data_IF_291056812488
#
_entry.id   IF_291056812488
#
_cell.length_a   1.000
_cell.length_b   1.000
_cell.length_c   1.000
_cell.angle_alpha   90.00
_cell.angle_beta   90.00
_cell.angle_gamma   90.00
#
_symmetry.space_group_name_H-M   'P 1'
#
loop_
_entity.id
_entity.type
_entity.pdbx_description
1 polymer ?
#
# COMPACT_ATOMS: atom_id res chain seq x y z
N UNK A 1 20.50 6.79 -10.41
CA UNK A 1 20.29 5.47 -11.34
C UNK A 1 20.87 4.29 -11.14
N UNK A 2 19.93 3.29 -10.89
CA UNK A 2 20.34 1.88 -10.73
C UNK A 2 20.54 0.88 -12.60
N UNK A 3 21.89 0.35 -11.86
CA UNK A 3 22.31 -0.39 -13.51
C UNK A 3 20.93 -1.02 -14.07
N UNK A 4 20.53 -1.00 -15.04
CA UNK A 4 19.87 -2.09 -15.96
C UNK A 4 20.21 -3.61 -15.46
N UNK A 5 19.05 -4.41 -14.92
CA UNK A 5 18.70 -5.64 -15.26
C UNK A 5 19.30 -5.93 -16.90
N UNK A 6 20.73 -6.46 -16.65
CA UNK A 6 21.40 -6.87 -18.08
C UNK A 6 21.50 -8.54 -17.34
N UNK A 7 20.72 -9.03 -17.68
CA UNK A 7 20.85 -10.37 -17.69
C UNK A 7 22.33 -10.61 -18.92
N UNK A 8 23.56 -10.78 -18.40
CA UNK A 8 24.50 -11.90 -18.92
C UNK A 8 24.31 -13.61 -18.84
N UNK A 9 24.11 -13.85 -20.17
CA UNK A 9 23.91 -15.32 -20.23
C UNK A 9 25.42 -15.64 -19.64
N UNK A 10 25.45 -16.45 -18.62
CA UNK A 10 26.29 -17.36 -18.38
C UNK A 10 26.34 -18.37 -19.20
N UNK A 11 27.85 -18.91 -19.42
CA UNK A 11 27.80 -20.21 -20.01
C UNK A 11 26.68 -21.43 -19.40
N UNK A 12 26.46 -22.50 -20.34
CA UNK A 12 25.46 -23.22 -19.64
C UNK A 12 26.24 -24.64 -19.85
N UNK A 13 26.10 -24.57 -17.79
CA UNK A 13 25.98 -25.99 -17.32
C UNK A 13 24.97 -26.25 -16.89
N UNK A 14 24.98 -27.57 -16.74
CA UNK A 14 23.46 -28.43 -16.74
C UNK A 14 22.21 -27.51 -15.83
N UNK A 15 21.14 -26.90 -16.56
CA UNK A 15 20.41 -26.16 -15.45
C UNK A 15 19.73 -27.50 -14.49
N UNK A 16 19.73 -26.19 -13.27
CA UNK A 16 19.23 -27.05 -11.63
C UNK A 16 17.68 -27.28 -11.62
N UNK A 17 17.09 -28.60 -11.30
CA UNK A 17 15.85 -28.75 -10.84
C UNK A 17 14.95 -27.70 -10.08
N UNK A 18 14.52 -26.85 -9.77
CA UNK A 18 14.16 -25.73 -8.90
C UNK A 18 12.80 -25.91 -8.40
N UNK A 19 12.56 -26.00 -6.98
CA UNK A 19 11.03 -25.94 -7.04
C UNK A 19 10.46 -24.14 -6.13
N UNK A 20 10.05 -23.73 -6.73
CA UNK A 20 9.26 -22.51 -5.95
C UNK A 20 8.05 -22.84 -5.31
N UNK A 21 7.86 -22.08 -4.07
CA UNK A 21 6.51 -22.31 -3.65
C UNK A 21 6.13 -20.99 -3.34
N UNK A 22 4.27 -20.60 -3.73
CA UNK A 22 3.73 -19.86 -3.93
C UNK A 22 4.00 -19.15 -5.14
N UNK A 23 2.89 -18.82 -5.85
CA UNK A 23 2.80 -17.79 -6.85
C UNK A 23 2.43 -16.19 -6.35
N UNK A 24 2.67 -15.85 -5.69
CA UNK A 24 2.68 -14.62 -5.22
C UNK A 24 3.48 -13.41 -6.15
N UNK A 25 3.60 -12.34 -5.81
CA UNK A 25 5.06 -11.77 -6.75
C UNK A 25 6.51 -11.93 -6.64
N UNK A 26 6.62 -12.67 -5.63
CA UNK A 26 7.75 -12.77 -5.11
C UNK A 26 7.89 -14.38 -5.73
N UNK A 27 6.76 -15.06 -5.98
CA UNK A 27 7.41 -16.49 -6.24
C UNK A 27 6.77 -16.39 -7.74
N UNK A 28 6.25 -15.61 -8.49
CA UNK A 28 6.34 -15.30 -9.79
C UNK A 28 6.90 -14.89 -10.48
N UNK A 29 8.15 -13.70 -9.67
CA UNK A 29 9.29 -13.09 -10.13
C UNK A 29 10.67 -13.65 -10.58
N UNK A 30 10.59 -14.81 -9.28
CA UNK A 30 11.84 -15.88 -8.55
C UNK A 30 11.73 -16.78 -10.04
N UNK A 31 10.54 -17.21 -10.33
CA UNK A 31 10.19 -18.67 -10.53
C UNK A 31 10.65 -18.07 -12.35
N UNK A 32 10.08 -16.83 -13.16
CA UNK A 32 10.36 -16.40 -14.04
C UNK A 32 11.71 -16.28 -14.08
N UNK A 33 12.41 -15.43 -13.18
CA UNK A 33 13.79 -15.21 -13.67
C UNK A 33 14.66 -16.74 -13.62
N UNK A 34 14.71 -17.48 -12.67
CA UNK A 34 14.67 -18.86 -12.51
C UNK A 34 15.00 -19.73 -13.89
N UNK A 35 13.68 -19.37 -14.46
CA UNK A 35 12.97 -20.17 -15.56
C UNK A 35 14.31 -20.20 -16.93
N UNK A 36 14.96 -18.87 -17.02
CA UNK A 36 15.94 -18.22 -17.74
C UNK A 36 17.07 -19.34 -18.03
N UNK A 37 17.26 -20.20 -16.55
CA UNK A 37 18.76 -21.13 -16.60
C UNK A 37 17.96 -22.47 -16.08
N UNK A 38 17.32 -22.83 -15.60
CA UNK A 38 16.12 -23.66 -14.49
C UNK A 38 15.98 -24.37 -15.05
N UNK A 39 15.55 -25.86 -15.03
CA UNK A 39 13.87 -26.10 -14.75
C UNK A 39 13.39 -25.80 -13.29
N UNK A 40 12.29 -25.04 -13.69
CA UNK A 40 11.50 -24.58 -12.20
C UNK A 40 9.93 -25.57 -12.32
N UNK A 41 9.71 -25.64 -11.17
CA UNK A 41 8.21 -26.18 -10.82
C UNK A 41 7.98 -24.89 -10.15
N UNK A 42 6.81 -24.33 -10.25
CA UNK A 42 6.16 -23.53 -9.23
C UNK A 42 5.23 -24.53 -8.70
N UNK A 43 4.19 -24.19 -7.20
CA UNK A 43 3.57 -24.69 -6.63
C UNK A 43 3.09 -23.68 -6.08
N UNK A 44 1.52 -24.09 -6.11
CA UNK A 44 0.66 -22.92 -5.35
C UNK A 44 -0.81 -23.57 -4.55
N UNK A 45 -1.18 -23.42 -3.57
CA UNK A 45 -2.11 -24.31 -2.65
C UNK A 45 -3.18 -23.31 -3.16
N UNK A 46 -3.54 -22.36 -3.77
CA UNK A 46 -5.00 -21.89 -4.51
C UNK A 46 -5.18 -22.61 -5.41
N UNK A 47 -6.50 -22.11 -5.90
CA UNK A 47 -7.10 -22.34 -7.61
C UNK A 47 -6.69 -21.37 -8.49
N UNK A 48 -5.93 -20.37 -8.08
CA UNK A 48 -5.65 -19.02 -8.96
C UNK A 48 -4.17 -18.90 -8.64
N UNK A 49 -3.48 -18.20 -9.51
CA UNK A 49 -1.89 -17.29 -8.96
C UNK A 49 -2.18 -16.00 -8.82
N UNK A 50 -1.03 -15.45 -8.57
CA UNK A 50 -1.17 -14.21 -8.09
C UNK A 50 -1.24 -13.50 -6.71
N UNK A 51 -1.51 -14.71 -5.63
CA UNK A 51 -1.45 -14.44 -4.82
C UNK A 51 -2.19 -13.55 -4.16
N UNK A 52 -1.84 -12.21 -3.39
CA UNK A 52 -2.53 -11.38 -3.12
C UNK A 52 -2.62 -10.38 -4.42
N UNK A 53 -2.25 -10.09 -5.48
CA UNK A 53 -2.41 -9.53 -6.89
C UNK A 53 -3.89 -10.61 -6.83
N UNK A 54 -4.87 -9.91 -7.71
CA UNK A 54 -6.64 -10.44 -8.09
C UNK A 54 -7.26 -9.46 -8.68
N UNK A 55 -7.33 -9.88 -9.94
CA UNK A 55 -8.13 -9.06 -10.93
C UNK A 55 -9.61 -10.39 -11.18
N UNK A 56 -10.70 -9.68 -11.14
CA UNK A 56 -11.91 -10.04 -11.44
C UNK A 56 -13.13 -9.34 -12.55
N UNK A 57 -13.67 -10.09 -12.83
CA UNK A 57 -14.54 -9.69 -14.16
C UNK A 57 -15.87 -9.40 -13.26
N UNK A 58 -16.47 -7.87 -13.20
CA UNK A 58 -17.21 -7.19 -12.90
C UNK A 58 -18.22 -6.75 -14.01
N UNK A 59 -19.49 -7.46 -13.79
CA UNK A 59 -20.49 -7.13 -14.78
C UNK A 59 -20.68 -5.58 -14.86
N UNK A 60 -21.08 -5.27 -16.40
CA UNK A 60 -21.36 -4.31 -16.26
C UNK A 60 -22.62 -3.34 -17.70
N UNK A 61 -23.03 -2.57 -18.01
CA UNK A 61 -24.02 -2.46 -18.94
C UNK A 61 -22.94 -2.07 -20.25
N UNK A 62 -21.94 -1.81 -20.61
CA UNK A 62 -21.15 -1.97 -21.37
C UNK A 62 -20.36 -3.54 -21.72
N UNK A 63 -20.55 -4.24 -20.96
CA UNK A 63 -19.69 -5.77 -20.72
C UNK A 63 -18.88 -5.80 -19.75
N UNK A 64 -18.61 -6.77 -19.59
CA UNK A 64 -17.31 -7.49 -18.29
C UNK A 64 -16.16 -6.63 -18.31
N UNK A 65 -15.88 -5.85 -16.96
CA UNK A 65 -14.88 -4.85 -16.98
C UNK A 65 -13.91 -5.76 -16.08
N UNK A 66 -12.63 -5.81 -16.26
CA UNK A 66 -11.51 -6.43 -15.17
C UNK A 66 -11.40 -5.18 -13.83
N UNK A 67 -11.58 -5.65 -12.69
CA UNK A 67 -10.98 -5.17 -11.34
C UNK A 67 -10.03 -5.87 -10.66
N UNK A 68 -9.18 -4.92 -10.26
CA UNK A 68 -8.18 -5.25 -9.32
C UNK A 68 -8.75 -5.29 -8.12
N UNK A 69 -8.93 -5.92 -7.02
CA UNK A 69 -9.58 -6.15 -6.04
C UNK A 69 -8.44 -6.40 -4.63
N UNK A 70 -7.32 -6.76 -5.54
CA UNK A 70 -5.87 -7.20 -3.89
C UNK A 70 -4.97 -5.68 -3.75
N UNK A 71 -3.93 -6.06 -4.57
CA UNK A 71 -2.94 -5.04 -4.98
C UNK A 71 -3.59 -3.99 -6.36
N UNK A 72 -3.61 -2.99 -6.00
CA UNK A 72 -4.89 -1.74 -6.72
C UNK A 72 -3.49 -0.78 -7.28
N UNK A 73 -2.92 -0.07 -6.46
CA UNK A 73 -1.82 1.09 -6.91
C UNK A 73 -0.28 0.61 -6.75
N UNK A 74 0.52 1.44 -6.90
CA UNK A 74 2.26 1.40 -6.56
C UNK A 74 2.38 2.74 -7.17
N UNK A 75 3.67 3.08 -6.61
CA UNK A 75 4.98 4.20 -6.88
C UNK A 75 5.79 3.88 -7.68
N UNK A 76 6.37 4.14 -8.16
CA UNK A 76 7.88 4.20 -8.96
C UNK A 76 9.15 4.55 -8.19
N UNK A 77 8.79 5.49 -7.12
CA UNK A 77 9.79 5.68 -5.91
C UNK A 77 10.35 4.64 -4.93
N UNK A 78 8.86 3.88 -4.75
CA UNK A 78 9.13 2.84 -3.40
C UNK A 78 9.11 1.73 -3.95
N UNK A 79 9.00 1.17 -5.54
CA UNK A 79 8.72 0.34 -5.89
C UNK A 79 9.69 0.18 -7.08
N UNK A 80 10.80 0.63 -7.17
CA UNK A 80 11.80 0.58 -8.35
C UNK A 80 12.04 -0.51 -9.36
N UNK A 81 12.04 -1.81 -7.96
CA UNK A 81 11.71 -2.81 -8.86
C UNK A 81 10.84 -3.53 -9.88
N UNK A 82 9.99 -3.27 -9.34
CA UNK A 82 8.66 -3.73 -9.81
C UNK A 82 8.30 -3.08 -10.84
N UNK A 83 8.50 -1.49 -10.89
CA UNK A 83 8.49 -0.54 -11.87
C UNK A 83 9.41 -1.38 -13.07
N UNK A 84 10.80 -1.39 -13.26
CA UNK A 84 11.68 -2.12 -13.99
C UNK A 84 10.89 -3.32 -14.40
N UNK A 85 10.32 -4.31 -13.76
CA UNK A 85 9.76 -5.39 -13.88
C UNK A 85 8.26 -5.51 -15.18
N UNK A 86 7.82 -4.72 -14.95
CA UNK A 86 6.59 -3.97 -15.39
C UNK A 86 7.07 -3.56 -16.99
N UNK A 87 8.09 -2.65 -17.16
CA UNK A 87 8.12 -1.99 -18.24
C UNK A 87 9.19 -3.03 -19.03
N UNK A 88 9.96 -4.30 -18.38
CA UNK A 88 10.87 -4.87 -19.08
C UNK A 88 9.43 -6.32 -19.41
N UNK A 89 8.50 -6.52 -19.08
CA UNK A 89 7.81 -7.68 -19.38
C UNK A 89 6.44 -6.59 -20.30
N UNK A 90 6.60 -5.58 -20.57
CA UNK A 90 5.56 -4.98 -21.41
C UNK A 90 4.15 -4.71 -20.66
N UNK A 91 4.01 -4.30 -19.37
CA UNK A 91 2.85 -4.55 -18.48
C UNK A 91 2.14 -2.89 -18.54
N UNK A 92 0.97 -2.89 -19.18
CA UNK A 92 0.52 -1.59 -18.99
C UNK A 92 0.06 -1.15 -17.76
N UNK A 93 0.38 0.09 -17.59
CA UNK A 93 -0.38 0.83 -16.38
C UNK A 93 -0.52 2.11 -16.63
N UNK A 94 -1.57 2.86 -15.63
CA UNK A 94 -2.05 3.93 -15.86
C UNK A 94 -1.72 4.38 -14.69
N UNK A 95 -1.80 6.37 -14.82
CA UNK A 95 -1.63 6.81 -13.46
C UNK A 95 -3.15 6.61 -12.70
N UNK A 96 -2.97 6.97 -11.40
CA UNK A 96 -4.20 6.92 -10.44
C UNK A 96 -3.82 7.85 -9.41
N UNK A 97 -5.24 8.17 -8.71
CA UNK A 97 -5.48 8.91 -7.65
C UNK A 97 -5.49 8.37 -6.90
N UNK A 98 -4.52 8.38 -5.79
CA UNK A 98 -5.07 8.00 -4.68
C UNK A 98 -5.30 9.08 -3.61
N UNK A 99 -6.76 8.59 -2.94
CA UNK A 99 -7.02 9.94 -2.09
C UNK A 99 -7.79 9.01 -1.01
N UNK A 100 -8.02 9.84 0.50
CA UNK A 100 -8.50 8.99 1.02
C UNK A 100 -9.59 9.87 2.03
N UNK A 101 -10.66 9.16 2.27
CA UNK A 101 -12.09 9.91 2.50
C UNK A 101 -12.50 8.75 3.75
N UNK A 102 -13.47 9.94 4.20
CA UNK A 102 -13.80 9.32 5.57
C UNK A 102 -15.42 10.47 6.04
N UNK A 103 -16.50 8.56 6.18
CA UNK A 103 -17.85 9.13 6.89
C UNK A 103 -17.65 8.18 7.69
N UNK A 104 -18.03 9.12 8.59
CA UNK A 104 -18.58 8.75 9.97
C UNK A 104 -19.71 8.71 10.25
N UNK A 105 -20.60 7.84 11.18
CA UNK A 105 -22.11 7.98 11.81
C UNK A 105 -23.10 8.56 10.54
N UNK A 106 -22.90 7.46 9.91
CA UNK A 106 -23.92 8.36 8.81
C UNK A 106 -24.06 9.41 7.74
N UNK A 107 -22.51 9.83 7.60
CA UNK A 107 -22.40 11.06 7.16
C UNK A 107 -22.63 12.40 8.05
N UNK A 108 -22.36 12.11 9.59
CA UNK A 108 -22.35 13.25 10.37
C UNK A 108 -21.04 13.66 10.29
N UNK A 109 -19.88 13.08 10.47
CA UNK A 109 -18.46 13.48 10.26
C UNK A 109 -18.18 12.76 8.60
N UNK A 110 -17.98 13.94 7.54
CA UNK A 110 -17.32 13.53 6.55
C UNK A 110 -16.11 14.84 5.80
N UNK A 111 -14.87 14.52 5.12
CA UNK A 111 -14.13 14.72 4.35
C UNK A 111 -13.27 13.69 3.43
N UNK A 112 -12.67 14.67 2.76
CA UNK A 112 -11.82 13.87 2.03
C UNK A 112 -10.43 14.61 1.70
N UNK A 113 -9.03 14.07 1.69
CA UNK A 113 -7.90 14.41 1.52
C UNK A 113 -7.85 14.97 -0.25
N UNK A 114 -8.55 14.83 -1.15
CA UNK A 114 -8.48 15.36 -2.30
C UNK A 114 -8.65 16.61 -2.58
N UNK A 115 -7.96 17.94 -1.80
CA UNK A 115 -7.85 19.26 -1.93
C UNK A 115 -8.70 19.68 -1.24
N UNK A 116 -8.64 21.26 -1.09
CA UNK A 116 -9.23 22.18 0.00
C UNK A 116 -10.60 21.61 -0.19
N UNK A 117 -11.21 21.61 -1.53
CA UNK A 117 -12.50 21.67 -1.44
C UNK A 117 -13.17 20.32 -1.22
N UNK A 118 -12.57 19.24 -1.32
CA UNK A 118 -13.04 17.99 -0.78
C UNK A 118 -12.48 17.91 1.14
N UNK A 119 -11.50 18.26 1.20
CA UNK A 119 -11.03 18.58 2.88
C UNK A 119 -12.91 19.01 3.39
N UNK A 120 -13.26 20.53 3.19
CA UNK A 120 -14.46 21.13 3.32
C UNK A 120 -15.27 20.66 2.53
N UNK A 121 -15.64 19.58 2.27
CA UNK A 121 -17.35 19.21 1.87
C UNK A 121 -18.35 19.51 2.65
N UNK A 122 -18.06 19.54 3.94
CA UNK A 122 -19.04 19.47 4.53
C UNK A 122 -18.51 20.79 5.43
N UNK A 123 -19.42 21.97 5.15
CA UNK A 123 -19.44 23.44 5.28
C UNK A 123 -19.55 23.49 7.00
N UNK A 124 -19.90 23.26 7.93
CA UNK A 124 -19.89 23.14 9.58
C UNK A 124 -18.12 22.69 9.49
N UNK A 125 -17.38 21.72 8.64
CA UNK A 125 -15.97 21.73 9.30
C UNK A 125 -15.23 22.81 9.17
N UNK A 126 -15.48 23.79 8.11
CA UNK A 126 -15.24 25.18 8.60
C UNK A 126 -14.76 26.16 9.73
N UNK A 127 -16.22 26.03 10.70
CA UNK A 127 -16.54 26.46 12.04
C UNK A 127 -16.03 25.86 13.26
N UNK A 128 -15.44 24.27 12.91
CA UNK A 128 -15.62 23.16 14.20
C UNK A 128 -13.71 23.34 14.95
N UNK A 129 -13.15 23.92 15.58
CA UNK A 129 -12.46 23.61 16.69
C UNK A 129 -11.71 22.18 16.55
N UNK A 130 -12.30 21.19 16.59
CA UNK A 130 -12.00 19.95 16.50
C UNK A 130 -11.39 19.54 15.04
N UNK A 131 -12.26 19.82 14.10
CA UNK A 131 -11.36 19.52 12.34
C UNK A 131 -10.65 20.40 12.40
N UNK A 132 -9.85 21.83 13.07
CA UNK A 132 -8.63 22.59 12.69
C UNK A 132 -7.57 21.72 13.81
N UNK A 133 -8.14 21.16 14.87
CA UNK A 133 -6.77 20.90 15.70
C UNK A 133 -6.23 19.23 15.33
N UNK A 134 -7.38 18.52 14.29
CA UNK A 134 -7.03 17.39 13.52
C UNK A 134 -5.82 18.06 12.29
N UNK A 135 -6.31 18.98 11.83
CA UNK A 135 -5.47 19.07 10.51
C UNK A 135 -4.25 19.52 11.04
N UNK A 136 -4.04 20.40 12.41
CA UNK A 136 -3.01 20.76 12.94
C UNK A 136 -2.26 19.84 13.71
N UNK A 137 -2.70 18.70 14.21
CA UNK A 137 -1.93 17.09 14.67
C UNK A 137 -1.59 16.60 13.52
N UNK A 138 -2.30 16.67 12.07
CA UNK A 138 -1.55 15.99 10.34
C UNK A 138 -0.93 16.61 10.56
N UNK A 139 -0.32 18.11 10.15
CA UNK A 139 0.85 18.31 9.84
C UNK A 139 1.95 18.08 10.67
N UNK A 140 1.69 18.47 12.04
CA UNK A 140 2.47 18.32 13.26
C UNK A 140 2.92 16.72 13.23
N UNK A 141 2.31 15.66 12.88
CA UNK A 141 2.81 14.14 12.80
C UNK A 141 3.54 13.99 11.44
N UNK A 142 3.45 14.86 10.05
CA UNK A 142 4.05 14.29 9.26
C UNK A 142 5.40 15.33 9.39
N UNK A 143 5.61 16.50 10.27
CA UNK A 143 6.66 16.40 10.43
C UNK A 143 7.58 15.71 11.57
N UNK A 144 7.06 15.27 12.31
CA UNK A 144 7.30 14.92 13.76
C UNK A 144 8.22 13.41 13.74
N UNK A 145 6.81 12.96 12.95
CA UNK A 145 7.01 11.01 12.95
C UNK A 145 8.71 10.68 11.98
N UNK A 146 8.33 11.57 11.27
CA UNK A 146 9.96 11.08 10.04
C UNK A 146 11.05 11.48 10.83
N UNK A 147 11.39 12.61 11.65
CA UNK A 147 12.28 13.11 12.30
C UNK A 147 12.38 11.97 13.70
N UNK A 148 11.71 11.48 14.51
CA UNK A 148 11.59 10.62 15.86
C UNK A 148 11.56 8.99 15.50
N UNK A 149 11.49 8.55 14.18
CA UNK A 149 11.18 7.30 13.67
C UNK A 149 12.64 6.37 14.33
N UNK A 150 13.73 7.16 14.25
CA UNK A 150 14.99 6.17 14.09
C UNK A 150 14.93 6.00 15.35
N UNK A 151 14.52 6.71 16.58
CA UNK A 151 14.71 6.45 18.10
C UNK A 151 13.61 5.66 18.29
N UNK A 152 12.58 5.83 17.22
CA UNK A 152 11.44 4.87 17.34
C UNK A 152 11.64 3.82 17.06
N UNK A 153 12.29 3.15 16.27
CA UNK A 153 12.60 1.58 15.87
C UNK A 153 13.26 0.77 16.66
N UNK A 154 13.90 1.53 17.62
CA UNK A 154 15.09 0.76 18.67
C UNK A 154 14.38 0.78 19.91
N UNK A 155 13.18 1.07 20.30
CA UNK A 155 12.39 1.48 21.47
C UNK A 155 11.61 0.55 21.67
N UNK A 156 10.73 -0.25 20.14
CA UNK A 156 9.91 -0.83 20.02
C UNK A 156 8.52 -0.02 20.79
N UNK A 157 7.94 1.01 21.14
CA UNK A 157 6.92 1.55 21.28
C UNK A 157 5.95 1.81 19.65
N UNK A 158 5.05 1.61 20.88
CA UNK A 158 3.66 1.07 19.38
C UNK A 158 3.19 2.24 19.42
N UNK A 159 2.62 2.36 17.59
CA UNK A 159 1.68 3.99 17.49
C UNK A 159 0.86 4.38 17.95
N UNK A 160 0.45 3.32 19.24
CA UNK A 160 -0.82 3.98 19.48
C UNK A 160 0.24 4.80 21.34
N UNK A 161 1.15 4.20 21.49
CA UNK A 161 1.77 5.06 22.58
C UNK A 161 2.83 5.91 22.30
N UNK A 162 3.19 6.40 20.74
CA UNK A 162 3.42 7.29 20.32
C UNK A 162 2.94 8.79 20.15
N UNK A 163 1.87 7.83 19.66
CA UNK A 163 0.17 9.23 19.66
C UNK A 163 -0.24 9.53 21.26
N UNK A 164 -0.07 8.63 22.20
CA UNK A 164 -0.84 9.19 23.19
C UNK A 164 0.53 10.12 24.10
N UNK A 165 1.91 9.88 23.89
CA UNK A 165 2.81 10.35 24.36
C UNK A 165 2.84 12.38 24.20
N UNK A 166 2.62 12.24 22.36
CA UNK A 166 2.69 13.40 21.24
C UNK A 166 1.45 14.45 22.05
N UNK A 167 0.22 13.59 22.97
CA UNK A 167 -1.03 14.08 22.68
C UNK A 167 -1.73 14.60 21.78
N UNK A 168 -1.98 13.69 20.57
CA UNK A 168 -2.15 13.55 19.26
C UNK A 168 -3.71 13.67 19.33
N UNK A 169 -4.65 14.06 19.02
CA UNK A 169 -6.33 14.71 19.21
C UNK A 169 -7.25 13.16 19.09
N UNK A 170 -8.01 12.86 19.47
CA UNK A 170 -8.69 11.95 19.19
C UNK A 170 -9.22 11.80 17.86
N UNK A 171 -9.89 12.70 17.17
CA UNK A 171 -10.64 13.06 16.02
C UNK A 171 -9.21 12.94 14.73
N UNK A 172 -8.19 13.00 15.12
CA UNK A 172 -6.57 12.79 13.94
C UNK A 172 -6.45 11.07 14.21
N UNK A 173 -6.68 11.04 15.36
CA UNK A 173 -6.07 9.21 16.02
C UNK A 173 -7.47 8.42 15.03
N UNK A 174 -8.59 8.67 15.70
CA UNK A 174 -9.67 7.82 14.72
C UNK A 174 -10.44 8.37 13.39
N UNK A 175 -10.17 9.34 13.09
CA UNK A 175 -10.94 9.32 11.97
C UNK A 175 -9.71 9.85 10.98
N UNK A 176 -8.53 9.89 10.99
CA UNK A 176 -7.67 9.73 9.81
C UNK A 176 -6.18 9.20 10.04
N UNK A 177 -5.75 8.94 11.28
CA UNK A 177 -4.14 8.46 11.03
C UNK A 177 -4.72 6.76 10.99
N UNK A 178 -5.35 6.42 12.32
CA UNK A 178 -5.67 5.10 11.98
C UNK A 178 -6.61 4.01 10.88
N UNK A 179 -7.71 4.88 10.67
CA UNK A 179 -8.26 4.06 9.25
C UNK A 179 -7.37 4.25 8.35
N UNK A 180 -6.31 5.26 7.92
CA UNK A 180 -5.53 5.11 6.84
C UNK A 180 -4.88 4.39 6.57
N UNK A 181 -4.01 4.26 7.67
CA UNK A 181 -2.53 3.30 8.03
C UNK A 181 -3.70 1.92 8.09
N UNK A 182 -4.35 1.86 8.42
CA UNK A 182 -5.05 -0.11 8.87
C UNK A 182 -6.13 -0.55 7.36
N UNK A 183 -6.86 0.82 6.70
CA UNK A 183 -6.76 0.29 5.17
C UNK A 183 -5.38 0.15 4.46
N UNK A 184 -4.17 0.62 4.70
CA UNK A 184 -3.19 0.83 3.65
C UNK A 184 -2.64 -0.91 3.90
N UNK A 185 -2.71 -1.03 5.58
CA UNK A 185 -2.02 -2.59 5.92
C UNK A 185 -3.10 -3.79 6.03
N UNK A 186 -4.38 -3.64 5.63
CA UNK A 186 -5.15 -4.81 5.47
C UNK A 186 -5.84 -5.35 6.82
N UNK A 187 -5.42 -4.05 7.91
CA UNK A 187 -5.38 -4.99 9.73
C UNK A 187 -6.99 -3.73 10.12
N UNK A 188 -6.85 -5.01 11.25
CA UNK A 188 -8.33 -3.57 11.88
C UNK A 188 -7.43 -2.44 12.63
N UNK A 189 -8.44 -0.89 12.73
CA UNK A 189 -7.45 0.08 13.82
C UNK A 189 -6.78 -0.31 15.23
N UNK A 190 -7.37 -1.33 15.97
CA UNK A 190 -6.67 -1.67 16.55
C UNK A 190 -5.26 -2.75 16.95
N UNK A 191 -5.70 -3.55 15.93
CA UNK A 191 -3.91 -3.96 15.19
C UNK A 191 -2.66 -3.00 15.12
N UNK A 192 -3.54 -1.84 14.04
CA UNK A 192 -3.19 -0.64 13.83
C UNK A 192 -2.06 0.00 15.21
N UNK A 193 -2.93 0.47 15.82
CA UNK A 193 -2.73 0.88 16.69
C UNK A 193 -1.37 0.12 18.15
N UNK A 194 -1.43 -1.46 17.73
CA UNK A 194 -0.24 -2.09 18.65
C UNK A 194 0.82 -2.09 18.01
N UNK A 195 1.25 -1.53 16.31
CA UNK A 195 2.05 -1.75 15.79
C UNK A 195 3.30 -1.20 15.94
N UNK A 196 4.38 -1.03 16.21
CA UNK A 196 6.03 -0.49 16.52
C UNK A 196 6.05 0.86 15.59
#
# INVERSE_FOLDING_TARGET
MSPPLVAETPAAGPGQRIAVIGSGISGLSAAWLLSQKHTVTLYESADRLGGHSHTVEAPSPAGPIAVDTGFIVYNAANYPNLTALFDYLGVPTKPAHMSFAVSIDDGAFEYSSHGLRALFAQKRNYASPKFWRMIGDLLRFQKEAPRDLPALELSGMTLDAYLTLGGYGPLFREAHLLPQAAAIWSCSMGQMAGYP
#
